data_IF_331864712029
#
_entry.id   IF_331864712029
#
_cell.length_a   1.000
_cell.length_b   1.000
_cell.length_c   1.000
_cell.angle_alpha   90.00
_cell.angle_beta   90.00
_cell.angle_gamma   90.00
#
_symmetry.space_group_name_H-M   'P 1'
#
loop_
_entity.id
_entity.type
_entity.pdbx_description
1 polymer ?
#
# COMPACT_ATOMS: atom_id res chain seq x y z
N UNK A 1 -14.64 -15.49 12.68
CA UNK A 1 -13.88 -16.42 13.85
C UNK A 1 -13.04 -15.52 14.61
N UNK A 2 -13.10 -14.58 15.23
CA UNK A 2 -11.98 -13.90 16.03
C UNK A 2 -10.89 -14.19 17.13
N UNK A 3 -11.15 -15.24 17.00
CA UNK A 3 -10.17 -16.10 17.98
C UNK A 3 -8.63 -15.92 18.22
N UNK A 4 -7.77 -14.83 17.01
CA UNK A 4 -6.54 -14.84 17.14
C UNK A 4 -6.47 -13.73 17.52
N UNK A 5 -7.30 -12.45 17.74
CA UNK A 5 -6.91 -11.25 17.70
C UNK A 5 -7.30 -10.78 19.51
N UNK A 6 -5.56 -10.35 20.13
CA UNK A 6 -5.36 -10.39 21.33
C UNK A 6 -5.46 -8.96 21.88
N UNK A 7 -6.33 -8.68 22.81
CA UNK A 7 -6.72 -7.42 23.47
C UNK A 7 -6.00 -7.25 24.86
N UNK A 8 -5.56 -5.64 25.30
CA UNK A 8 -4.92 -5.76 26.61
C UNK A 8 -5.78 -4.77 26.88
N UNK A 9 -6.69 -4.78 27.88
CA UNK A 9 -7.69 -3.82 28.73
C UNK A 9 -6.69 -2.91 29.71
N UNK A 10 -6.54 -1.65 29.97
CA UNK A 10 -5.92 -1.29 30.90
C UNK A 10 -6.69 -0.06 31.60
N UNK A 11 -6.70 -0.65 32.77
CA UNK A 11 -7.61 0.70 33.82
C UNK A 11 -7.65 0.18 35.35
N UNK A 12 -7.47 1.35 35.80
CA UNK A 12 -7.71 1.20 37.64
C UNK A 12 -8.13 0.46 37.72
N UNK A 13 -10.02 0.84 37.35
CA UNK A 13 -10.85 0.16 38.15
C UNK A 13 -11.28 -1.82 37.74
N UNK A 14 -11.30 -2.15 38.78
CA UNK A 14 -11.39 -3.28 38.55
C UNK A 14 -12.87 -4.15 37.96
N UNK A 15 -13.96 -3.49 38.13
CA UNK A 15 -14.87 -3.52 37.76
C UNK A 15 -15.38 -3.70 36.20
N UNK A 16 -14.82 -2.45 36.06
CA UNK A 16 -14.94 -2.17 34.42
C UNK A 16 -14.08 -3.23 33.69
N UNK A 17 -12.79 -3.42 34.07
CA UNK A 17 -11.80 -4.20 33.46
C UNK A 17 -12.57 -5.70 33.25
N UNK A 18 -13.10 -6.10 34.32
CA UNK A 18 -14.11 -7.29 34.53
C UNK A 18 -15.17 -7.48 33.71
N UNK A 19 -15.82 -6.37 33.55
CA UNK A 19 -17.08 -6.01 32.64
C UNK A 19 -17.07 -5.90 31.08
N UNK A 20 -15.71 -5.63 30.74
CA UNK A 20 -15.10 -5.55 29.53
C UNK A 20 -14.64 -6.72 28.70
N UNK A 21 -13.90 -7.36 30.00
CA UNK A 21 -12.80 -8.87 29.46
C UNK A 21 -14.48 -9.79 28.84
N UNK A 22 -15.09 -9.89 29.63
CA UNK A 22 -16.43 -10.61 29.50
C UNK A 22 -17.17 -10.06 28.03
N UNK A 23 -17.09 -9.41 27.93
CA UNK A 23 -17.96 -8.83 26.64
C UNK A 23 -17.05 -9.24 25.27
N UNK A 24 -16.03 -8.77 25.41
CA UNK A 24 -14.83 -9.22 24.56
C UNK A 24 -15.15 -10.65 24.34
N UNK A 25 -14.97 -11.53 25.39
CA UNK A 25 -14.39 -12.77 25.27
C UNK A 25 -15.77 -13.33 25.11
N UNK A 26 -16.98 -13.10 24.85
CA UNK A 26 -18.80 -13.37 24.61
C UNK A 26 -18.45 -13.42 22.98
N UNK A 27 -17.24 -12.11 22.66
CA UNK A 27 -17.31 -11.65 21.17
C UNK A 27 -16.45 -12.56 20.61
N UNK A 28 -15.81 -13.12 21.09
CA UNK A 28 -14.81 -14.45 20.69
C UNK A 28 -13.01 -13.59 20.99
N UNK A 29 -12.97 -12.53 21.31
CA UNK A 29 -11.63 -11.98 21.39
C UNK A 29 -11.00 -12.49 22.33
N UNK A 30 -9.44 -12.38 22.47
CA UNK A 30 -8.59 -12.89 23.77
C UNK A 30 -8.51 -11.85 24.45
N UNK A 31 -8.80 -11.79 25.81
CA UNK A 31 -8.80 -10.53 26.24
C UNK A 31 -7.92 -10.25 27.78
N UNK A 32 -6.94 -10.00 27.56
CA UNK A 32 -6.15 -9.91 28.80
C UNK A 32 -6.28 -8.44 29.76
N UNK A 33 -5.92 -8.45 31.19
CA UNK A 33 -5.75 -7.47 31.94
C UNK A 33 -4.17 -6.85 32.37
N UNK A 34 -4.68 -5.04 32.43
CA UNK A 34 -3.23 -4.94 33.32
C UNK A 34 -4.17 -3.73 34.10
N UNK A 35 -3.72 -3.51 35.48
CA UNK A 35 -4.59 -2.30 36.45
C UNK A 35 -3.97 -0.94 36.70
N UNK A 36 -2.96 -0.63 35.54
CA UNK A 36 -2.18 0.53 35.29
C UNK A 36 -0.85 0.83 33.99
N UNK A 37 -0.47 1.19 33.69
CA UNK A 37 0.32 1.67 32.33
C UNK A 37 1.48 0.98 32.80
N UNK A 38 2.18 0.71 33.89
CA UNK A 38 2.88 -0.06 34.50
C UNK A 38 3.16 -1.61 34.06
N UNK A 39 1.92 -1.98 34.75
CA UNK A 39 1.76 -3.06 34.65
C UNK A 39 1.14 -3.96 33.23
N UNK A 40 0.70 -2.67 32.04
CA UNK A 40 0.40 -2.88 30.35
C UNK A 40 1.63 -3.09 29.89
N UNK A 41 2.87 -2.37 30.44
CA UNK A 41 4.27 -2.63 29.72
C UNK A 41 5.07 -3.47 30.07
N UNK A 42 4.80 -4.24 31.36
CA UNK A 42 5.29 -5.36 31.57
C UNK A 42 4.36 -7.04 30.48
N UNK A 43 3.12 -6.78 30.17
CA UNK A 43 2.29 -7.31 29.55
C UNK A 43 3.21 -7.55 28.61
N UNK A 44 3.01 -6.41 27.48
CA UNK A 44 3.16 -5.87 25.97
C UNK A 44 5.26 -6.20 26.03
N UNK A 45 5.62 -6.60 27.08
CA UNK A 45 7.05 -6.80 26.93
C UNK A 45 7.23 -8.53 26.61
N UNK A 46 6.07 -9.15 27.48
CA UNK A 46 5.71 -10.43 27.52
C UNK A 46 5.37 -11.03 26.32
N UNK A 47 4.18 -10.54 25.54
CA UNK A 47 3.23 -11.45 24.68
C UNK A 47 3.37 -10.17 23.77
N UNK A 48 2.21 -10.27 22.30
CA UNK A 48 2.12 -9.20 21.42
C UNK A 48 0.51 -9.05 21.47
N UNK A 49 0.20 -7.73 21.92
CA UNK A 49 -1.24 -7.51 21.57
C UNK A 49 -1.78 -6.82 20.20
N UNK A 50 -2.88 -6.39 19.60
CA UNK A 50 -3.32 -6.47 18.74
C UNK A 50 -3.99 -5.23 18.64
N UNK A 51 -4.54 -4.86 19.58
CA UNK A 51 -5.42 -4.01 20.33
C UNK A 51 -5.33 -3.41 21.90
N UNK A 52 -4.78 -2.35 22.45
CA UNK A 52 -4.30 -1.58 23.86
C UNK A 52 -6.04 -0.94 23.62
N UNK A 53 -6.45 -1.42 24.93
CA UNK A 53 -8.12 -0.13 25.71
C UNK A 53 -7.20 -0.01 26.66
N UNK A 54 -7.38 1.70 26.86
CA UNK A 54 -6.55 1.96 27.94
C UNK A 54 -7.33 3.70 28.73
N UNK A 55 -7.75 2.98 29.94
CA UNK A 55 -8.00 4.48 30.67
C UNK A 55 -7.18 5.72 30.13
N UNK A 56 -7.74 6.51 30.04
CA UNK A 56 -6.92 7.63 29.90
C UNK A 56 -6.07 8.39 31.35
N UNK A 57 -6.86 8.19 32.33
CA UNK A 57 -6.70 8.82 33.84
C UNK A 57 -6.68 7.24 34.86
N UNK A 58 -5.75 7.03 35.06
CA UNK A 58 -4.98 5.90 36.41
C UNK A 58 -3.79 6.98 37.13
N UNK A 59 -3.55 5.77 38.41
CA UNK A 59 -2.58 6.08 39.33
C UNK A 59 -1.21 5.80 38.81
N UNK A 60 -0.22 6.46 38.69
CA UNK A 60 1.09 6.39 37.97
C UNK A 60 0.56 6.63 36.57
N UNK A 61 1.63 5.61 35.66
CA UNK A 61 1.33 5.61 34.49
C UNK A 61 0.26 6.01 33.35
N UNK A 62 -0.17 7.17 33.15
CA UNK A 62 -1.39 7.12 32.62
C UNK A 62 -1.38 7.08 31.56
N UNK A 63 -2.82 7.33 30.66
CA UNK A 63 -3.26 6.72 29.60
C UNK A 63 -2.05 7.60 28.44
N UNK A 64 -2.15 8.57 28.26
CA UNK A 64 -1.33 9.23 27.57
C UNK A 64 0.47 8.82 27.50
N UNK A 65 0.89 8.89 28.66
CA UNK A 65 1.92 8.54 28.94
C UNK A 65 2.25 6.91 28.21
N UNK A 66 1.46 5.98 28.44
CA UNK A 66 1.16 4.87 28.27
C UNK A 66 1.37 4.93 26.08
N UNK A 67 0.72 5.67 25.83
CA UNK A 67 0.18 5.83 24.31
C UNK A 67 1.98 6.52 23.33
N UNK A 68 2.50 7.32 24.52
CA UNK A 68 4.01 7.56 24.41
C UNK A 68 5.05 6.64 24.45
N UNK A 69 4.90 6.25 25.34
CA UNK A 69 5.56 5.09 25.51
C UNK A 69 5.47 3.92 24.25
N UNK A 70 4.30 3.43 23.80
CA UNK A 70 4.45 2.74 22.68
C UNK A 70 5.21 3.06 21.48
N UNK A 71 4.44 4.83 21.09
CA UNK A 71 5.37 5.55 19.82
C UNK A 71 6.61 5.38 19.94
N UNK A 72 7.24 5.93 21.21
CA UNK A 72 8.78 5.46 20.92
C UNK A 72 9.44 4.49 20.84
N UNK A 73 8.75 2.79 21.59
CA UNK A 73 8.96 1.59 21.04
C UNK A 73 8.99 1.15 20.02
N UNK A 74 7.96 1.83 19.63
CA UNK A 74 7.70 1.66 18.03
C UNK A 74 6.79 0.42 17.76
N UNK A 75 5.52 0.16 19.37
CA UNK A 75 4.87 -1.34 19.28
C UNK A 75 3.69 -1.29 18.33
N UNK A 76 3.30 -2.02 18.06
CA UNK A 76 2.79 -2.45 16.59
C UNK A 76 1.34 -2.27 16.96
N UNK A 77 1.05 -2.34 18.32
CA UNK A 77 -0.67 -2.65 18.80
C UNK A 77 -1.35 -1.36 18.76
N UNK A 78 -2.71 -1.41 17.96
CA UNK A 78 -3.33 0.23 18.08
C UNK A 78 -4.04 0.10 19.64
N UNK A 79 -4.22 1.49 19.76
CA UNK A 79 -4.64 1.92 20.65
C UNK A 79 -6.04 2.51 20.62
N UNK A 80 -7.22 1.95 22.09
CA UNK A 80 -8.18 2.93 21.85
C UNK A 80 -7.66 3.32 23.12
N UNK A 81 -8.61 4.90 23.46
CA UNK A 81 -8.29 5.47 25.06
C UNK A 81 -10.10 5.56 25.38
N UNK A 82 -10.03 5.07 26.55
CA UNK A 82 -11.54 4.80 27.02
C UNK A 82 -11.16 6.17 28.20
N UNK A 83 -12.22 6.79 28.78
CA UNK A 83 -12.37 7.91 29.46
C UNK A 83 -14.22 8.04 30.30
N UNK A 84 -13.80 8.05 31.86
CA UNK A 84 -15.47 8.70 32.51
C UNK A 84 -15.74 9.59 31.98
N UNK A 85 -14.33 10.93 31.66
CA UNK A 85 -14.70 12.48 31.29
C UNK A 85 -14.28 12.73 30.08
N UNK A 86 -15.21 13.32 29.32
CA UNK A 86 -14.97 13.27 28.06
C UNK A 86 -15.04 15.25 27.60
N UNK A 87 -13.45 15.85 27.54
CA UNK A 87 -13.18 16.92 27.14
C UNK A 87 -12.88 16.56 25.95
N UNK A 88 -12.96 17.67 25.07
CA UNK A 88 -12.78 17.33 23.57
C UNK A 88 -10.89 17.74 23.51
N UNK A 89 -10.64 18.34 23.92
CA UNK A 89 -8.98 19.00 24.84
C UNK A 89 -8.28 17.52 24.64
N UNK A 90 -8.99 16.71 26.19
CA UNK A 90 -8.03 15.25 25.93
C UNK A 90 -8.48 14.50 24.91
N UNK A 91 -9.61 14.47 24.00
CA UNK A 91 -9.59 13.31 23.36
C UNK A 91 -8.92 13.52 21.94
N UNK A 92 -8.41 15.50 21.50
CA UNK A 92 -7.96 15.62 20.15
C UNK A 92 -6.24 15.69 20.76
N UNK A 93 -6.18 15.54 22.20
CA UNK A 93 -4.67 15.44 22.68
C UNK A 93 -4.11 13.96 22.52
N UNK A 94 -4.98 12.42 22.49
CA UNK A 94 -4.96 11.59 22.78
C UNK A 94 -4.39 10.87 21.50
N UNK A 95 -5.46 11.67 20.14
CA UNK A 95 -4.86 11.25 18.83
C UNK A 95 -3.57 11.70 18.10
N UNK A 96 -3.73 13.45 19.05
CA UNK A 96 -2.06 13.54 18.46
C UNK A 96 -0.77 12.66 18.72
N UNK A 97 -1.08 11.90 19.94
CA UNK A 97 0.01 11.46 20.54
C UNK A 97 -0.16 10.16 19.88
N UNK A 98 -1.31 9.56 19.01
CA UNK A 98 -1.23 8.22 18.10
C UNK A 98 -2.19 7.63 18.76
N UNK A 99 -3.23 7.67 19.40
CA UNK A 99 -4.34 6.81 20.12
C UNK A 99 -5.20 6.82 18.33
N UNK A 100 -5.88 5.66 18.00
CA UNK A 100 -6.05 5.27 16.73
C UNK A 100 -7.79 5.67 16.92
N UNK A 101 -8.42 5.61 18.73
CA UNK A 101 -9.81 6.34 18.31
C UNK A 101 -10.15 6.34 20.23
N UNK A 102 -10.82 7.31 20.49
CA UNK A 102 -11.25 7.69 21.82
C UNK A 102 -12.63 7.30 22.26
N UNK A 103 -13.16 6.55 23.22
CA UNK A 103 -14.19 5.70 23.43
C UNK A 103 -14.48 6.96 25.20
N UNK A 104 -16.15 6.88 25.19
CA UNK A 104 -16.46 7.42 26.82
C UNK A 104 -17.19 6.00 27.39
N UNK A 105 -16.60 6.27 28.50
CA UNK A 105 -16.80 5.12 29.46
C UNK A 105 -18.71 4.89 29.76
N UNK A 106 -19.43 5.89 29.52
CA UNK A 106 -20.89 5.78 29.50
C UNK A 106 -21.68 5.88 28.36
N UNK A 107 -21.08 6.15 27.09
CA UNK A 107 -21.22 5.05 25.96
C UNK A 107 -21.80 3.65 25.61
N UNK A 108 -22.74 3.96 24.49
CA UNK A 108 -22.97 2.48 24.38
C UNK A 108 -21.78 1.67 24.18
N UNK A 109 -21.75 0.58 24.77
CA UNK A 109 -20.53 -0.83 24.76
C UNK A 109 -20.34 -0.70 23.15
N UNK A 110 -21.56 -1.33 22.36
CA UNK A 110 -21.51 -1.28 20.83
C UNK A 110 -20.75 -0.39 20.28
N UNK A 111 -20.35 0.94 20.40
CA UNK A 111 -19.42 1.65 19.57
C UNK A 111 -17.84 1.46 19.77
N UNK A 112 -18.00 0.80 21.22
CA UNK A 112 -16.71 0.24 21.41
C UNK A 112 -16.07 -1.36 21.23
N UNK A 113 -17.22 -2.00 20.44
CA UNK A 113 -17.07 -2.85 19.91
C UNK A 113 -16.80 -2.71 18.37
N UNK A 114 -17.66 -1.49 17.57
CA UNK A 114 -17.54 -1.24 16.43
C UNK A 114 -15.80 -0.66 15.91
N UNK A 115 -15.63 -0.13 16.76
CA UNK A 115 -13.79 0.36 17.01
C UNK A 115 -13.19 -0.43 16.77
N UNK A 116 -13.13 -1.37 17.60
CA UNK A 116 -12.41 -2.87 17.48
C UNK A 116 -12.57 -3.34 16.38
N UNK A 117 -13.38 -3.89 16.11
CA UNK A 117 -14.00 -4.79 14.38
C UNK A 117 -13.13 -3.70 13.70
N UNK A 118 -13.20 -2.24 13.49
CA UNK A 118 -12.47 -1.69 12.25
C UNK A 118 -11.24 -1.92 12.19
N UNK A 119 -10.74 -2.33 13.55
CA UNK A 119 -9.22 -2.13 13.68
C UNK A 119 -8.53 -3.66 13.22
N UNK A 120 -9.59 -4.52 13.87
CA UNK A 120 -9.56 -6.38 13.40
C UNK A 120 -9.44 -6.03 11.64
N UNK A 121 -10.23 -5.47 10.73
CA UNK A 121 -10.53 -5.22 9.49
C UNK A 121 -9.05 -4.98 8.83
N UNK A 122 -8.85 -3.74 9.56
CA UNK A 122 -7.65 -3.14 8.88
C UNK A 122 -6.44 -3.84 9.16
N UNK A 123 -6.34 -4.60 10.30
CA UNK A 123 -4.93 -5.67 10.81
C UNK A 123 -4.93 -6.78 9.67
N UNK A 124 -6.13 -7.33 9.46
CA UNK A 124 -6.72 -8.31 8.63
C UNK A 124 -6.00 -8.24 7.01
N UNK A 125 -6.68 -6.79 6.71
CA UNK A 125 -6.31 -6.37 5.08
C UNK A 125 -4.89 -5.95 4.84
N UNK A 126 -4.05 -5.65 6.16
CA UNK A 126 -2.81 -5.37 5.87
C UNK A 126 -1.60 -6.68 6.45
N UNK A 127 -2.24 -7.79 7.03
CA UNK A 127 -1.58 -9.04 6.78
C UNK A 127 -1.77 -9.81 5.49
N UNK A 128 -2.87 -9.77 4.91
CA UNK A 128 -3.31 -10.19 3.21
C UNK A 128 -2.47 -9.05 2.69
N UNK A 129 -2.43 -8.15 2.61
CA UNK A 129 -1.59 -7.36 1.89
C UNK A 129 -0.24 -7.42 1.66
N UNK A 130 0.54 -8.11 3.38
CA UNK A 130 1.79 -8.23 3.40
C UNK A 130 2.17 -9.96 2.79
N UNK A 131 1.03 -10.86 2.98
CA UNK A 131 1.21 -11.78 2.77
C UNK A 131 1.57 -12.12 1.16
N UNK A 132 0.58 -11.38 0.46
CA UNK A 132 1.00 -11.28 -1.22
C UNK A 132 2.13 -10.77 -1.36
N UNK A 133 2.78 -9.53 -0.40
CA UNK A 133 3.92 -9.03 -0.59
C UNK A 133 4.78 -9.89 -0.49
N UNK A 134 4.90 -10.73 0.61
CA UNK A 134 5.99 -11.69 0.68
C UNK A 134 5.87 -13.15 -0.46
N UNK A 135 4.96 -13.16 -0.80
CA UNK A 135 5.01 -14.15 -2.33
C UNK A 135 5.71 -13.10 -3.19
N UNK A 136 6.07 -12.05 -3.09
CA UNK A 136 6.80 -11.44 -3.99
C UNK A 136 8.21 -11.89 -3.09
N UNK A 137 8.78 -11.89 -2.15
CA UNK A 137 10.26 -11.74 -1.53
C UNK A 137 11.05 -13.13 -1.77
N UNK A 138 10.39 -13.97 -2.42
CA UNK A 138 11.04 -14.96 -3.18
C UNK A 138 12.14 -14.49 -4.29
N UNK A 139 11.61 -13.48 -4.77
CA UNK A 139 12.55 -12.47 -5.54
C UNK A 139 14.22 -12.40 -5.25
N UNK A 140 14.79 -12.41 -3.95
CA UNK A 140 15.89 -12.31 -3.74
C UNK A 140 16.94 -13.91 -3.90
N UNK A 141 15.50 -15.03 -4.02
CA UNK A 141 16.56 -16.49 -4.19
C UNK A 141 16.14 -16.91 -5.44
N UNK A 142 15.38 -16.12 -6.39
CA UNK A 142 15.39 -15.96 -8.09
C UNK A 142 16.41 -14.88 -8.90
N UNK A 143 17.05 -14.00 -8.30
CA UNK A 143 18.13 -13.14 -8.61
C UNK A 143 19.57 -13.59 -8.34
N UNK A 144 19.69 -14.86 -7.54
CA UNK A 144 20.61 -15.38 -7.59
C UNK A 144 21.37 -15.87 -8.46
N UNK A 145 22.36 -15.40 -9.10
CA UNK A 145 22.77 -16.00 -10.15
C UNK A 145 24.89 -16.37 -10.11
N UNK A 146 24.94 -17.07 -10.77
CA UNK A 146 26.52 -17.18 -11.22
C UNK A 146 26.91 -16.69 -12.32
N UNK A 147 26.13 -16.07 -12.62
CA UNK A 147 26.52 -15.06 -14.11
C UNK A 147 26.99 -13.55 -13.68
N UNK A 148 28.28 -13.59 -14.01
CA UNK A 148 29.10 -12.38 -13.80
C UNK A 148 28.27 -11.39 -15.01
N UNK A 149 27.62 -11.40 -15.70
CA UNK A 149 26.97 -10.43 -16.38
C UNK A 149 25.52 -10.01 -15.99
N UNK A 150 25.19 -10.99 -15.77
CA UNK A 150 23.73 -10.73 -14.81
C UNK A 150 23.66 -10.03 -13.06
N UNK A 151 24.94 -10.17 -12.64
CA UNK A 151 25.33 -9.94 -11.39
C UNK A 151 25.33 -7.93 -11.74
N UNK A 152 26.13 -8.00 -12.87
CA UNK A 152 26.21 -6.56 -13.08
C UNK A 152 25.06 -5.88 -13.53
N UNK A 153 23.96 -6.75 -14.32
CA UNK A 153 22.69 -5.90 -14.70
C UNK A 153 22.05 -5.53 -12.98
N UNK A 154 22.26 -6.27 -12.18
CA UNK A 154 21.81 -6.28 -10.32
C UNK A 154 22.33 -5.07 -9.84
N UNK A 155 23.41 -5.50 -10.31
CA UNK A 155 24.11 -3.55 -9.69
C UNK A 155 23.67 -2.49 -9.93
N UNK A 156 23.64 -2.39 -11.81
CA UNK A 156 22.64 -1.24 -12.11
C UNK A 156 21.29 -0.92 -11.71
N UNK A 157 20.56 -1.94 -11.94
CA UNK A 157 19.17 -1.95 -11.38
C UNK A 157 19.33 -1.56 -9.54
N UNK A 158 20.06 -1.84 -8.89
CA UNK A 158 20.16 -0.97 -7.51
C UNK A 158 20.45 0.22 -8.03
N UNK A 159 21.41 0.80 -8.28
CA UNK A 159 21.89 1.95 -8.73
C UNK A 159 20.33 2.92 -9.33
N UNK A 160 20.03 2.22 -10.64
CA UNK A 160 18.51 2.91 -10.92
C UNK A 160 17.58 2.76 -9.84
N UNK A 161 17.74 1.92 -9.05
CA UNK A 161 16.37 1.76 -7.97
C UNK A 161 16.28 3.37 -7.20
N UNK A 162 17.28 3.62 -6.72
CA UNK A 162 17.45 4.68 -6.20
C UNK A 162 17.52 5.94 -6.20
N UNK A 163 17.11 5.94 -7.83
CA UNK A 163 16.09 7.16 -8.55
C UNK A 163 14.77 7.09 -8.65
N UNK A 164 14.25 8.19 -9.22
CA UNK A 164 12.80 8.33 -9.55
C UNK A 164 13.15 8.08 -11.51
N UNK A 165 14.33 7.82 -11.82
CA UNK A 165 14.38 7.67 -13.57
C UNK A 165 13.80 7.18 -14.36
N UNK A 166 13.23 7.32 -15.24
CA UNK A 166 12.17 6.27 -16.18
C UNK A 166 13.35 5.17 -16.61
N UNK A 167 13.21 3.87 -16.70
CA UNK A 167 13.85 2.66 -16.90
C UNK A 167 12.99 1.88 -17.99
N UNK A 168 14.18 1.35 -19.05
CA UNK A 168 13.84 0.58 -20.44
C UNK A 168 14.50 -1.14 -20.17
N UNK A 169 13.72 -2.30 -20.23
CA UNK A 169 14.40 -3.06 -20.26
C UNK A 169 14.53 -3.65 -21.55
N UNK A 170 15.81 -3.89 -21.95
CA UNK A 170 15.63 -4.56 -23.34
C UNK A 170 16.16 -6.09 -23.09
N UNK A 171 15.11 -7.40 -23.85
CA UNK A 171 15.98 -8.67 -23.90
C UNK A 171 14.39 -9.67 -23.98
N UNK A 172 15.31 -10.70 -24.70
CA UNK A 172 14.41 -11.74 -25.20
C UNK A 172 13.25 -12.05 -24.22
N UNK A 173 12.24 -12.71 -25.16
CA UNK A 173 11.09 -13.33 -24.08
C UNK A 173 11.62 -14.05 -23.31
N UNK A 174 11.47 -14.22 -21.74
CA UNK A 174 11.40 -15.30 -20.76
C UNK A 174 12.87 -15.08 -19.99
N UNK A 175 13.63 -13.74 -20.39
CA UNK A 175 14.58 -13.32 -19.91
C UNK A 175 14.79 -12.77 -18.71
N UNK A 176 13.60 -12.83 -17.78
CA UNK A 176 13.03 -11.93 -16.20
C UNK A 176 12.77 -10.76 -16.36
N UNK A 177 12.06 -10.14 -17.56
CA UNK A 177 12.36 -8.65 -17.22
C UNK A 177 11.13 -8.00 -16.15
N UNK A 178 10.25 -8.91 -16.11
CA UNK A 178 9.07 -8.78 -15.11
C UNK A 178 9.65 -9.09 -13.73
N UNK A 179 10.45 -9.91 -13.35
CA UNK A 179 11.11 -10.19 -11.97
C UNK A 179 12.30 -8.77 -11.92
N UNK A 180 12.63 -8.53 -13.13
CA UNK A 180 13.78 -7.70 -13.06
C UNK A 180 13.36 -6.10 -12.40
N UNK A 181 11.92 -5.62 -13.08
CA UNK A 181 11.34 -4.64 -12.54
C UNK A 181 10.88 -4.92 -11.44
N UNK A 182 10.03 -5.93 -10.51
CA UNK A 182 9.48 -6.08 -9.05
C UNK A 182 10.70 -5.62 -8.29
N UNK A 183 12.35 -6.36 -8.45
CA UNK A 183 13.51 -6.26 -8.13
C UNK A 183 13.44 -4.50 -8.05
N UNK A 184 13.36 -3.74 -8.90
CA UNK A 184 13.95 -2.14 -8.88
C UNK A 184 12.93 -1.61 -8.09
N UNK A 185 11.49 -1.85 -8.30
CA UNK A 185 10.34 -1.28 -7.67
C UNK A 185 10.65 -1.66 -5.72
N UNK A 186 11.17 -2.91 -5.30
CA UNK A 186 11.70 -3.23 -4.17
C UNK A 186 12.48 -2.37 -3.74
N UNK A 187 13.63 -1.87 -4.32
CA UNK A 187 14.66 -1.17 -4.25
C UNK A 187 14.46 0.58 -3.70
N UNK A 188 13.25 0.78 -4.71
CA UNK A 188 13.23 2.03 -4.90
C UNK A 188 12.56 3.18 -3.53
N UNK A 189 12.79 3.85 -3.67
CA UNK A 189 12.18 5.15 -3.23
C UNK A 189 10.00 4.43 -2.68
N UNK A 190 9.90 4.26 -3.91
CA UNK A 190 8.37 3.72 -4.38
C UNK A 190 7.92 2.22 -3.96
N UNK A 191 8.96 1.56 -2.97
CA UNK A 191 8.77 0.34 -2.73
C UNK A 191 7.43 0.02 -2.04
N UNK A 192 6.94 1.05 -1.24
CA UNK A 192 5.70 0.84 -0.31
C UNK A 192 4.85 1.04 -1.07
N UNK A 193 4.68 1.73 -2.17
CA UNK A 193 3.28 1.68 -2.98
C UNK A 193 2.91 0.77 -3.74
N UNK A 194 2.27 1.45 -4.72
CA UNK A 194 1.67 0.13 -6.18
C UNK A 194 2.68 0.46 -6.62
N UNK A 195 2.75 -1.47 -7.66
CA UNK A 195 3.01 -0.98 -8.95
C UNK A 195 2.44 -1.70 -9.88
N UNK A 196 2.15 -1.18 -10.72
CA UNK A 196 1.24 -1.73 -11.48
C UNK A 196 1.38 -1.84 -12.98
N UNK A 197 0.88 -3.27 -13.24
CA UNK A 197 1.84 -3.82 -14.50
C UNK A 197 0.74 -4.03 -15.53
N UNK A 198 1.51 -4.31 -16.61
CA UNK A 198 0.54 -3.87 -18.18
C UNK A 198 0.97 -4.64 -18.90
N UNK A 199 0.91 -5.94 -19.76
CA UNK A 199 1.05 -6.45 -21.01
C UNK A 199 0.70 -5.83 -21.89
N UNK A 200 1.17 -4.75 -22.63
CA UNK A 200 0.66 -4.39 -23.78
C UNK A 200 0.53 -5.41 -25.17
N UNK A 201 1.14 -6.28 -25.14
CA UNK A 201 0.97 -7.58 -26.11
C UNK A 201 -0.12 -8.26 -25.65
N UNK A 202 -1.12 -8.36 -24.89
CA UNK A 202 -2.32 -8.73 -24.34
C UNK A 202 -3.35 -8.31 -24.36
N UNK A 203 -3.42 -6.93 -24.41
CA UNK A 203 -4.43 -5.91 -25.32
C UNK A 203 -4.59 -6.04 -26.85
N UNK A 204 -6.11 -6.01 -26.98
CA UNK A 204 -6.64 -5.82 -28.01
C UNK A 204 -6.17 -3.72 -28.59
N UNK A 205 -5.55 -3.80 -29.67
CA UNK A 205 -5.42 -2.33 -29.94
C UNK A 205 -6.44 -1.22 -29.60
N UNK A 206 -7.28 -1.57 -29.73
CA UNK A 206 -9.02 -0.95 -29.91
C UNK A 206 -9.09 -0.23 -28.12
N UNK A 207 -8.44 -1.67 -27.27
CA UNK A 207 -8.76 -1.77 -25.85
C UNK A 207 -7.08 -0.97 -24.89
N UNK A 208 -6.64 -0.56 -25.44
CA UNK A 208 -5.28 -0.18 -25.14
C UNK A 208 -5.15 1.21 -24.82
N UNK A 209 -5.93 1.96 -25.06
CA UNK A 209 -6.37 3.50 -24.41
C UNK A 209 -7.14 3.56 -23.17
N UNK A 210 -8.14 2.65 -23.13
CA UNK A 210 -8.94 2.21 -22.38
C UNK A 210 -8.46 2.07 -21.58
N UNK A 211 -7.53 0.90 -21.01
CA UNK A 211 -7.16 0.17 -20.05
C UNK A 211 -6.09 0.95 -19.50
N UNK A 212 -5.43 2.02 -20.68
CA UNK A 212 -4.13 2.92 -19.87
C UNK A 212 -4.62 4.40 -19.06
N UNK A 213 -5.49 5.03 -19.88
CA UNK A 213 -6.32 6.09 -19.67
C UNK A 213 -7.35 5.87 -18.84
N UNK A 214 -8.26 5.40 -18.99
CA UNK A 214 -9.57 4.84 -18.52
C UNK A 214 -10.86 5.72 -19.26
N UNK A 215 -12.06 5.90 -18.82
CA UNK A 215 -13.10 6.12 -19.35
C UNK A 215 -14.17 6.61 -18.61
N UNK A 216 -14.90 7.85 -18.81
CA UNK A 216 -16.24 7.87 -18.41
C UNK A 216 -17.28 7.12 -19.26
N UNK A 217 -18.37 7.00 -18.02
CA UNK A 217 -19.62 6.22 -18.69
C UNK A 217 -19.46 7.21 -20.39
N UNK A 218 -20.35 5.72 -21.29
CA UNK A 218 -20.56 6.36 -22.15
C UNK A 218 -19.88 6.91 -23.50
N UNK A 219 -18.46 6.89 -23.26
CA UNK A 219 -17.61 7.04 -24.04
C UNK A 219 -17.56 6.17 -25.13
N UNK A 220 -18.03 5.09 -25.18
CA UNK A 220 -17.97 4.00 -26.72
C UNK A 220 -19.28 3.23 -26.02
N UNK A 221 -19.55 2.39 -27.17
CA UNK A 221 -20.64 1.27 -27.24
C UNK A 221 -20.49 0.46 -26.23
N UNK A 222 -20.67 0.01 -25.32
CA UNK A 222 -20.19 -1.26 -23.96
C UNK A 222 -19.52 -0.10 -22.67
N UNK A 223 -19.32 0.73 -22.76
CA UNK A 223 -19.15 1.79 -21.69
C UNK A 223 -20.54 1.97 -19.85
N UNK A 224 -20.66 1.01 -19.89
CA UNK A 224 -21.60 1.26 -18.52
C UNK A 224 -21.51 2.12 -17.60
N UNK A 225 -20.57 2.31 -17.40
CA UNK A 225 -19.80 3.01 -16.06
C UNK A 225 -18.27 3.75 -16.53
N UNK A 226 -18.06 4.49 -15.35
CA UNK A 226 -16.70 5.25 -15.49
C UNK A 226 -15.94 4.13 -14.81
N UNK A 227 -14.17 3.68 -15.32
CA UNK A 227 -13.72 3.30 -14.96
C UNK A 227 -12.05 3.74 -14.74
N UNK A 228 -11.31 4.10 -13.88
CA UNK A 228 -10.04 4.08 -13.98
C UNK A 228 -9.17 3.54 -14.69
N UNK A 229 -7.98 4.45 -15.44
CA UNK A 229 -7.13 3.84 -16.02
C UNK A 229 -5.77 3.30 -15.50
N UNK A 230 -5.31 2.59 -16.00
CA UNK A 230 -3.98 2.27 -15.56
C UNK A 230 -2.52 3.51 -14.87
N UNK A 231 -3.07 4.78 -15.71
CA UNK A 231 -1.92 5.56 -15.16
C UNK A 231 -2.93 6.28 -14.03
N UNK A 232 -3.85 6.23 -13.88
CA UNK A 232 -4.43 6.76 -12.40
C UNK A 232 -4.24 5.81 -11.49
N UNK A 233 -4.19 4.45 -11.52
CA UNK A 233 -3.92 3.33 -10.73
C UNK A 233 -2.48 3.17 -10.09
N UNK A 234 -1.90 4.30 -10.99
CA UNK A 234 -0.31 3.94 -10.81
C UNK A 234 0.15 5.31 -10.00
N UNK A 235 -0.54 6.03 -9.68
CA UNK A 235 -0.54 7.26 -9.22
C UNK A 235 0.24 7.23 -7.37
N UNK A 236 1.80 7.78 -6.93
CA UNK A 236 2.22 7.74 -6.24
C UNK A 236 3.45 6.57 -6.28
N UNK A 237 2.94 5.31 -7.20
CA UNK A 237 3.48 4.53 -7.46
C UNK A 237 4.67 3.99 -8.64
N UNK A 238 4.59 2.63 -9.16
CA UNK A 238 5.26 2.22 -10.32
C UNK A 238 4.73 1.84 -11.57
N UNK A 239 4.50 2.06 -12.64
CA UNK A 239 3.86 1.96 -13.94
C UNK A 239 4.83 1.06 -14.24
N UNK A 240 4.74 -0.39 -14.62
CA UNK A 240 5.23 -1.06 -15.47
C UNK A 240 4.51 -1.42 -16.82
N UNK A 241 5.10 -1.12 -18.06
CA UNK A 241 4.52 -1.67 -19.29
C UNK A 241 5.18 -2.40 -19.93
N UNK A 242 4.87 -3.82 -19.93
CA UNK A 242 5.87 -4.56 -20.80
C UNK A 242 5.53 -4.67 -22.00
N UNK A 243 6.75 -5.18 -22.97
CA UNK A 243 6.14 -5.05 -24.06
C UNK A 243 5.69 -3.88 -24.92
N UNK A 244 6.51 -2.80 -24.72
CA UNK A 244 5.69 -1.62 -25.13
C UNK A 244 6.06 -1.25 -26.56
N UNK A 245 6.86 -1.69 -27.11
CA UNK A 245 7.50 -1.92 -28.91
C UNK A 245 6.22 -2.49 -29.45
N UNK A 246 4.79 -2.98 -28.82
CA UNK A 246 3.39 -2.98 -29.76
C UNK A 246 2.48 -2.41 -29.41
N UNK A 247 2.71 -1.16 -28.52
CA UNK A 247 1.82 -0.56 -28.69
C UNK A 247 1.87 0.20 -29.74
N UNK A 248 0.60 0.79 -30.66
CA UNK A 248 0.44 1.69 -31.79
C UNK A 248 1.00 2.80 -32.01
N UNK A 249 1.54 3.15 -33.14
CA UNK A 249 2.20 4.72 -33.34
C UNK A 249 1.38 5.67 -32.67
N UNK A 250 -0.13 5.76 -33.03
CA UNK A 250 -0.89 6.45 -32.46
C UNK A 250 -1.13 6.93 -30.82
N UNK A 251 -0.86 5.27 -30.39
CA UNK A 251 -0.97 5.42 -28.85
C UNK A 251 0.55 5.77 -28.14
N UNK A 252 1.43 5.44 -29.03
CA UNK A 252 2.78 6.46 -28.18
C UNK A 252 2.94 7.36 -28.22
N UNK A 253 2.20 7.85 -29.09
CA UNK A 253 2.62 10.07 -29.00
C UNK A 253 2.22 10.08 -27.83
N UNK A 254 0.43 9.47 -27.46
CA UNK A 254 -0.31 10.05 -26.21
C UNK A 254 0.18 9.51 -24.76
N UNK A 255 1.01 8.56 -24.99
CA UNK A 255 1.85 8.11 -23.44
C UNK A 255 2.96 8.77 -23.36
N UNK A 256 3.68 9.00 -24.45
CA UNK A 256 5.00 10.19 -24.25
C UNK A 256 4.33 11.49 -24.00
N UNK A 257 3.52 12.17 -24.24
CA UNK A 257 3.00 13.30 -23.53
C UNK A 257 2.59 13.75 -21.93
N UNK A 258 1.77 12.08 -21.70
CA UNK A 258 1.56 11.72 -20.22
C UNK A 258 2.53 11.68 -19.32
N UNK A 259 3.38 11.05 -20.42
CA UNK A 259 5.13 10.99 -19.16
C UNK A 259 5.89 12.35 -19.07
N UNK A 260 5.58 13.07 -19.89
CA UNK A 260 6.38 14.56 -20.32
C UNK A 260 5.67 15.34 -19.14
N UNK A 261 4.27 14.87 -19.44
CA UNK A 261 3.54 16.42 -18.59
C UNK A 261 2.78 15.96 -17.46
N UNK A 262 3.12 14.63 -16.99
CA UNK A 262 2.85 14.08 -16.05
C UNK A 262 0.61 13.97 -15.46
N UNK A 263 0.68 14.45 -16.81
CA UNK A 263 -1.28 14.88 -16.70
C UNK A 263 -1.44 13.57 -18.05
N UNK A 264 -3.02 13.22 -17.22
CA UNK A 264 -3.75 12.06 -18.37
C UNK A 264 -5.26 12.91 -18.16
N UNK A 265 -6.08 12.49 -19.34
CA UNK A 265 -7.33 12.38 -19.55
C UNK A 265 -7.90 11.40 -19.79
N UNK A 266 -9.06 10.98 -19.15
CA UNK A 266 -9.69 9.92 -19.35
C UNK A 266 -10.44 9.92 -21.11
N UNK A 267 -11.14 8.86 -21.55
CA UNK A 267 -11.76 8.86 -23.17
C UNK A 267 -13.02 9.26 -22.18
N UNK A 268 -13.52 10.30 -23.42
CA UNK A 268 -14.53 10.86 -23.35
C UNK A 268 -14.76 12.09 -21.92
N UNK A 269 -13.50 12.31 -21.29
CA UNK A 269 -13.57 13.44 -20.88
C UNK A 269 -12.74 14.11 -21.29
N UNK A 270 -12.64 15.88 -21.03
CA UNK A 270 -11.43 16.98 -21.31
C UNK A 270 -10.98 17.19 -20.12
N UNK A 271 -11.05 16.78 -19.01
CA UNK A 271 -10.57 17.00 -17.43
C UNK A 271 -8.91 16.42 -17.56
N UNK A 272 -8.23 17.35 -17.12
CA UNK A 272 -6.66 16.37 -16.61
C UNK A 272 -6.46 16.37 -15.32
N UNK A 273 -6.12 15.28 -15.65
CA UNK A 273 -5.56 14.56 -14.00
C UNK A 273 -4.18 14.68 -13.38
N UNK A 274 -4.04 15.06 -12.76
CA UNK A 274 -2.72 14.93 -12.60
C UNK A 274 -2.24 13.68 -11.83
N UNK A 275 -1.15 13.11 -12.13
CA UNK A 275 -0.81 11.69 -11.91
C UNK A 275 1.19 11.81 -11.87
N UNK A 276 1.39 11.17 -10.62
CA UNK A 276 2.67 10.89 -10.10
C UNK A 276 3.16 9.60 -10.34
N UNK A 277 3.63 9.37 -11.16
CA UNK A 277 4.41 7.36 -11.12
C UNK A 277 5.74 7.98 -11.62
N UNK A 278 6.47 6.48 -11.32
CA UNK A 278 7.71 6.25 -11.79
C UNK A 278 7.69 5.11 -13.02
N UNK A 279 8.40 5.23 -14.61
CA UNK A 279 7.74 4.62 -15.24
C UNK A 279 8.63 3.40 -15.59
N UNK A 280 8.63 1.90 -15.54
CA UNK A 280 9.32 1.22 -15.89
C UNK A 280 8.71 0.60 -17.15
N UNK A 281 9.80 0.70 -18.68
CA UNK A 281 9.57 -0.23 -19.60
C UNK A 281 9.90 -1.36 -20.33
N UNK A 282 9.54 -2.65 -20.79
CA UNK A 282 10.19 -3.43 -21.17
C UNK A 282 9.65 -4.21 -22.91
N UNK A 283 10.20 -3.79 -23.53
CA UNK A 283 10.34 -5.37 -25.00
C UNK A 283 11.65 -5.88 -24.94
N UNK A 284 11.25 -6.70 -26.41
CA UNK A 284 12.13 -8.08 -26.71
C UNK A 284 12.57 -7.29 -27.98
N UNK A 285 11.74 -6.42 -28.84
CA UNK A 285 11.95 -5.42 -29.88
C UNK A 285 13.41 -4.77 -29.76
N UNK A 286 13.93 -5.11 -31.11
CA UNK A 286 15.23 -4.01 -30.94
C UNK A 286 15.39 -2.32 -31.34
N UNK A 287 14.36 -1.59 -30.30
CA UNK A 287 14.08 -0.01 -30.95
C UNK A 287 14.90 0.26 -31.93
N UNK A 288 16.30 0.43 -31.58
CA UNK A 288 17.33 1.00 -32.34
C UNK A 288 17.26 0.68 -33.81
N UNK A 289 16.68 -0.81 -33.87
CA UNK A 289 17.39 -0.97 -35.48
C UNK A 289 15.85 -0.19 -36.16
N UNK A 290 14.34 -0.74 -35.19
CA UNK A 290 13.65 -0.44 -35.83
C UNK A 290 13.12 1.31 -35.97
N UNK A 291 13.98 2.11 -34.96
CA UNK A 291 14.13 3.63 -35.68
C UNK A 291 14.57 4.00 -36.96
N UNK A 292 15.63 3.40 -36.92
CA UNK A 292 16.51 3.48 -38.26
C UNK A 292 16.03 3.13 -39.81
N UNK A 293 15.42 1.88 -39.95
CA UNK A 293 14.62 1.81 -40.65
C UNK A 293 13.53 2.37 -41.20
N UNK A 294 12.90 3.11 -39.85
CA UNK A 294 11.55 3.63 -39.90
C UNK A 294 12.58 5.60 -40.80
N UNK A 295 13.44 5.82 -40.27
CA UNK A 295 14.28 7.12 -40.58
C UNK A 295 14.83 6.54 -42.37
N UNK A 296 15.34 5.92 -42.22
CA UNK A 296 15.49 5.12 -43.46
C UNK A 296 14.16 5.38 -44.86
N UNK A 297 13.36 5.00 -44.34
CA UNK A 297 12.27 4.64 -45.67
C UNK A 297 11.07 6.23 -45.30
N UNK A 298 11.95 6.57 -44.66
CA UNK A 298 11.16 8.68 -45.04
C UNK A 298 11.90 9.10 -45.52
N UNK A 299 13.11 9.11 -45.66
CA UNK A 299 14.06 9.62 -46.67
C UNK A 299 14.10 8.84 -48.30
N UNK A 300 13.26 7.80 -48.18
CA UNK A 300 13.48 7.55 -49.69
C UNK A 300 12.71 7.39 -50.22
N UNK A 301 11.36 7.87 -49.98
CA UNK A 301 10.03 8.33 -50.27
C UNK A 301 9.85 9.76 -50.32
#
# INVERSE_FOLDING_TARGET
MNSETRILIVDDEKNFRELLRAILKKRGYMADCASNGADAVRAMKAEEYDIVITDLMMDGMNGLELIKYMKENRIKSRCIVITAYASIETAVEAIREGAFSYFIKSSNPQELIFEIEKIVEINRLSSENRMLRSQVSGLDAMLSTKSEKYANVLELAEKVAATDANVLLLGESGSGKEILTKYIHMKSSRRDNILVSVNCHALPETLIESELYGHEKGSFTGSEGMRKGRFEAAHTGTLFLDEIGDIPLTSQAKILRSIENKEIERIGSNESIKVDFRLICATNRNLKKEIAEKIQSMFMN
#
